data_IF_252033089689
#
_entry.id   IF_252033089689
#
_cell.length_a   1.000
_cell.length_b   1.000
_cell.length_c   1.000
_cell.angle_alpha   90.00
_cell.angle_beta   90.00
_cell.angle_gamma   90.00
#
_symmetry.space_group_name_H-M   'P 1'
#
loop_
_entity.id
_entity.type
_entity.pdbx_description
1 polymer ?
#
# COMPACT_ATOMS: atom_id res chain seq x y z
N UNK A 1 -29.41 2.26 13.60
CA UNK A 1 -29.24 1.34 15.25
C UNK A 1 -27.92 1.31 15.52
N UNK A 2 -27.42 0.79 16.46
CA UNK A 2 -26.09 0.20 17.13
C UNK A 2 -25.47 -0.95 16.45
N UNK A 3 -25.89 -1.92 16.00
CA UNK A 3 -25.76 -2.70 15.34
C UNK A 3 -26.06 -2.77 13.26
N UNK A 4 -25.41 -2.76 12.63
CA UNK A 4 -25.69 -2.73 11.32
C UNK A 4 -26.46 -4.20 10.68
N UNK A 5 -27.21 -3.90 9.95
CA UNK A 5 -28.07 -4.73 9.38
C UNK A 5 -26.67 -6.35 8.94
N UNK A 6 -27.69 -7.28 8.64
CA UNK A 6 -26.72 -8.17 8.07
C UNK A 6 -26.58 -7.84 6.29
N UNK A 7 -27.64 -7.09 5.60
CA UNK A 7 -27.56 -6.38 4.46
C UNK A 7 -26.13 -5.42 4.31
N UNK A 8 -25.73 -5.08 5.57
CA UNK A 8 -25.13 -3.53 5.56
C UNK A 8 -23.62 -4.28 5.61
N UNK A 9 -23.94 -4.77 5.87
CA UNK A 9 -22.60 -5.72 6.32
C UNK A 9 -21.93 -6.88 5.56
N UNK A 10 -22.80 -7.11 4.57
CA UNK A 10 -22.56 -8.16 3.32
C UNK A 10 -21.90 -7.27 2.31
N UNK A 11 -22.99 -5.81 2.16
CA UNK A 11 -22.62 -4.55 0.83
C UNK A 11 -21.66 -4.27 1.01
N UNK A 12 -20.67 -3.87 2.53
CA UNK A 12 -19.15 -3.68 2.63
C UNK A 12 -18.25 -4.26 2.32
N UNK A 13 -18.56 -6.23 2.88
CA UNK A 13 -17.80 -6.86 2.67
C UNK A 13 -17.19 -7.47 1.10
N UNK A 14 -18.58 -7.48 0.44
CA UNK A 14 -18.41 -7.40 -1.22
C UNK A 14 -17.69 -5.84 -1.76
N UNK A 15 -17.67 -4.75 -1.17
CA UNK A 15 -16.91 -3.59 -1.78
C UNK A 15 -15.70 -3.86 -1.61
N UNK A 16 -15.19 -4.48 -0.90
CA UNK A 16 -13.66 -4.55 -0.52
C UNK A 16 -13.53 -6.29 -1.45
N UNK A 17 -14.38 -6.98 -1.66
CA UNK A 17 -13.64 -8.15 -2.08
C UNK A 17 -14.17 -7.69 -3.58
N UNK A 18 -14.66 -7.05 -4.77
CA UNK A 18 -14.66 -7.05 -5.61
C UNK A 18 -13.04 -5.44 -5.78
N UNK A 19 -12.24 -5.30 -4.65
CA UNK A 19 -11.30 -4.72 -4.86
C UNK A 19 -11.78 -3.04 -4.56
N UNK A 20 -12.16 -2.54 -4.15
CA UNK A 20 -12.41 -0.72 -3.49
C UNK A 20 -11.16 -0.86 -3.03
N UNK A 21 -10.67 0.63 -2.72
CA UNK A 21 -9.13 1.08 -2.03
C UNK A 21 -9.87 1.36 -0.74
N UNK A 22 -10.99 2.26 -0.79
CA UNK A 22 -11.66 2.57 0.26
C UNK A 22 -12.90 2.44 0.65
N UNK A 23 -13.62 2.92 1.62
CA UNK A 23 -14.82 2.93 1.94
C UNK A 23 -15.79 4.39 2.91
N UNK A 24 -16.32 4.68 2.50
CA UNK A 24 -16.82 5.89 2.51
C UNK A 24 -18.27 5.82 3.78
N UNK A 25 -17.84 6.66 4.96
CA UNK A 25 -19.32 6.72 5.72
C UNK A 25 -19.96 8.05 5.76
N UNK A 26 -21.06 7.91 5.62
CA UNK A 26 -21.83 9.82 5.47
C UNK A 26 -22.29 9.88 6.80
N UNK A 27 -23.61 9.91 6.69
CA UNK A 27 -24.81 10.33 7.89
C UNK A 27 -23.97 9.48 9.02
N UNK A 28 -23.51 8.75 8.97
CA UNK A 28 -23.48 7.85 10.07
C UNK A 28 -22.58 8.60 11.35
N UNK A 29 -21.30 9.15 10.15
CA UNK A 29 -20.08 9.68 11.07
C UNK A 29 -20.23 11.59 11.28
N UNK A 30 -20.90 11.56 10.41
CA UNK A 30 -21.63 13.57 10.44
C UNK A 30 -22.99 13.38 10.96
N UNK A 31 -23.58 13.11 11.45
CA UNK A 31 -24.89 13.31 12.31
C UNK A 31 -25.63 11.95 13.22
N UNK A 32 -24.61 11.12 12.68
CA UNK A 32 -25.13 9.81 13.65
C UNK A 32 -24.81 10.09 14.95
N UNK A 33 -25.58 9.49 15.81
CA UNK A 33 -25.37 9.05 16.95
C UNK A 33 -23.95 8.08 17.71
N UNK A 34 -23.53 7.25 17.01
CA UNK A 34 -22.87 6.19 17.34
C UNK A 34 -21.74 6.22 16.27
N UNK A 35 -20.65 7.10 15.56
CA UNK A 35 -19.86 7.66 15.20
C UNK A 35 -18.50 6.60 15.50
N UNK A 36 -18.06 6.24 16.60
CA UNK A 36 -16.77 5.46 16.90
C UNK A 36 -17.17 4.04 16.93
N UNK A 37 -18.59 3.85 16.81
CA UNK A 37 -18.88 2.28 17.39
C UNK A 37 -18.91 1.65 15.80
N UNK A 38 -19.63 2.50 14.72
CA UNK A 38 -19.57 2.15 13.20
C UNK A 38 -18.38 2.35 12.99
N UNK A 39 -17.05 3.23 12.94
CA UNK A 39 -15.86 3.11 12.69
C UNK A 39 -15.59 2.04 12.94
N UNK A 40 -15.51 1.52 14.38
CA UNK A 40 -14.72 -0.13 15.27
C UNK A 40 -15.93 -1.31 14.32
N UNK A 41 -16.82 -1.21 13.74
CA UNK A 41 -17.82 -2.27 12.91
C UNK A 41 -17.32 -2.24 12.25
N UNK A 42 -17.48 -1.41 10.50
CA UNK A 42 -16.86 -1.12 9.65
C UNK A 42 -15.38 -1.98 9.18
N UNK A 43 -14.20 -1.16 10.35
CA UNK A 43 -12.76 -1.75 10.21
C UNK A 43 -13.15 -3.57 10.79
N UNK A 44 -13.51 -3.80 11.52
CA UNK A 44 -13.63 -5.28 12.03
C UNK A 44 -14.49 -6.04 10.87
N UNK A 45 -14.85 -5.59 9.81
CA UNK A 45 -15.59 -6.17 8.43
C UNK A 45 -14.63 -6.12 7.81
N UNK A 46 -14.18 -4.85 7.19
CA UNK A 46 -12.73 -4.70 6.45
C UNK A 46 -11.98 -6.18 6.96
N UNK A 47 -11.47 -6.27 8.00
CA UNK A 47 -9.97 -6.49 8.54
C UNK A 47 -10.41 -7.89 8.47
N UNK A 48 -12.00 -8.49 8.70
CA UNK A 48 -12.15 -9.95 8.14
C UNK A 48 -11.87 -10.35 6.60
N UNK A 49 -12.35 -9.43 5.81
CA UNK A 49 -12.17 -9.75 4.50
C UNK A 49 -10.85 -9.68 3.47
N UNK A 50 -10.21 -8.43 4.54
CA UNK A 50 -9.44 -7.41 3.18
C UNK A 50 -7.89 -9.12 2.93
N UNK A 51 -7.87 -9.66 3.75
CA UNK A 51 -6.87 -10.84 3.00
C UNK A 51 -7.42 -12.36 2.82
N UNK A 52 -8.75 -12.31 2.06
CA UNK A 52 -9.37 -13.39 1.95
C UNK A 52 -9.05 -13.66 0.28
N UNK A 53 -8.94 -14.88 -0.21
CA UNK A 53 -8.63 -15.48 -1.59
C UNK A 53 -9.51 -15.10 -2.43
N UNK A 54 -11.00 -14.64 -1.76
CA UNK A 54 -12.05 -14.28 -3.04
C UNK A 54 -11.98 -13.05 -3.15
N UNK A 55 -10.28 -11.74 -2.62
CA UNK A 55 -10.31 -10.62 -3.65
C UNK A 55 -10.24 -11.25 -5.08
N UNK A 56 -11.23 -10.77 -6.36
CA UNK A 56 -11.19 -10.91 -7.49
C UNK A 56 -10.34 -10.11 -7.82
N UNK A 57 -9.07 -10.01 -8.12
CA UNK A 57 -8.50 -8.83 -8.52
C UNK A 57 -8.02 -10.06 -10.38
N UNK A 58 -7.45 -9.34 -11.21
CA UNK A 58 -6.99 -9.87 -12.10
C UNK A 58 -5.50 -9.72 -11.83
N UNK A 59 -4.68 -10.40 -11.64
CA UNK A 59 -3.53 -10.31 -11.01
C UNK A 59 -2.86 -11.41 -12.25
N UNK A 60 -2.84 -10.51 -13.50
CA UNK A 60 -2.35 -10.64 -14.85
C UNK A 60 -1.47 -10.23 -14.68
N UNK A 61 -0.05 -10.62 -15.40
CA UNK A 61 1.20 -10.18 -15.92
C UNK A 61 0.87 -8.67 -16.71
N UNK A 62 1.62 -7.59 -16.76
CA UNK A 62 1.79 -6.39 -17.38
C UNK A 62 2.04 -7.08 -19.09
N UNK A 63 1.12 -6.52 -19.93
CA UNK A 63 1.09 -6.87 -21.35
C UNK A 63 1.90 -5.81 -22.29
N UNK A 64 1.23 -4.40 -21.83
CA UNK A 64 1.86 -3.82 -22.75
C UNK A 64 3.06 -2.99 -23.16
N UNK A 65 4.12 -3.97 -23.86
CA UNK A 65 5.32 -3.80 -23.74
C UNK A 65 5.65 -2.19 -24.30
N UNK A 66 4.63 -1.57 -25.51
CA UNK A 66 5.16 -0.60 -26.14
C UNK A 66 5.00 0.31 -24.84
N UNK A 67 4.10 0.64 -24.32
CA UNK A 67 4.49 1.58 -22.64
C UNK A 67 5.75 2.31 -22.25
N UNK A 68 5.82 3.51 -22.21
CA UNK A 68 6.96 4.23 -21.64
C UNK A 68 6.99 3.77 -19.49
N UNK A 69 5.80 3.03 -19.12
CA UNK A 69 6.19 2.45 -17.81
C UNK A 69 6.00 0.84 -17.59
N UNK A 70 6.13 0.32 -18.75
CA UNK A 70 6.28 -0.88 -19.00
C UNK A 70 7.21 -1.83 -17.94
N UNK A 71 8.30 -1.19 -17.88
CA UNK A 71 9.54 -1.38 -16.85
C UNK A 71 8.47 -1.57 -15.68
N UNK A 72 8.27 0.06 -14.97
CA UNK A 72 7.50 0.32 -13.82
C UNK A 72 6.78 -0.87 -13.33
N UNK A 73 5.58 -1.11 -14.28
CA UNK A 73 4.32 -2.09 -14.07
C UNK A 73 5.12 -3.60 -13.76
N UNK A 74 6.31 -3.99 -14.66
CA UNK A 74 6.75 -5.24 -14.48
C UNK A 74 7.67 -5.45 -13.32
N UNK A 75 8.25 -4.32 -13.00
CA UNK A 75 8.92 -4.62 -11.59
C UNK A 75 8.07 -4.51 -10.45
N UNK A 76 6.72 -4.01 -10.60
CA UNK A 76 5.70 -3.86 -9.46
C UNK A 76 5.30 -4.81 -9.35
N UNK A 77 4.62 -5.85 -10.25
CA UNK A 77 3.86 -7.07 -10.49
C UNK A 77 4.91 -7.72 -9.96
N UNK A 78 6.02 -7.91 -9.84
CA UNK A 78 7.26 -8.97 -9.81
C UNK A 78 7.18 -9.00 -8.24
N UNK A 79 7.65 -7.55 -7.41
CA UNK A 79 7.65 -7.00 -6.09
C UNK A 79 6.43 -7.54 -5.52
N UNK A 80 5.36 -7.42 -5.73
CA UNK A 80 4.00 -7.56 -5.14
C UNK A 80 4.11 -9.01 -4.72
N UNK A 81 4.13 -9.94 -5.98
CA UNK A 81 4.24 -11.81 -5.99
C UNK A 81 6.11 -12.29 -5.12
N UNK A 82 6.47 -11.52 -5.18
CA UNK A 82 7.96 -12.22 -4.59
C UNK A 82 7.65 -11.63 -2.70
N UNK A 83 6.94 -10.81 -2.57
CA UNK A 83 6.87 -10.40 -1.47
C UNK A 83 5.67 -10.96 -0.52
N UNK A 84 5.08 -11.68 -1.28
CA UNK A 84 4.37 -13.31 -0.84
C UNK A 84 5.06 -14.12 -1.05
N UNK A 85 5.86 -14.49 -1.79
CA UNK A 85 6.73 -15.96 -1.77
C UNK A 85 7.53 -15.73 -0.77
N UNK A 86 8.27 -14.59 -0.61
CA UNK A 86 9.51 -14.83 0.47
C UNK A 86 8.71 -14.69 1.98
N UNK A 87 7.74 -14.07 2.14
CA UNK A 87 7.05 -13.50 3.06
C UNK A 87 7.55 -12.33 3.97
N UNK A 88 7.99 -11.58 2.84
CA UNK A 88 8.35 -10.08 3.44
C UNK A 88 7.60 -8.96 4.05
N UNK A 89 7.47 -8.90 5.31
CA UNK A 89 6.78 -7.76 6.01
C UNK A 89 6.50 -6.96 5.22
N UNK A 90 7.16 -6.11 4.86
CA UNK A 90 6.45 -4.89 4.14
C UNK A 90 7.56 -4.46 2.71
N UNK A 91 6.79 -3.81 1.47
CA UNK A 91 6.88 -3.51 0.52
C UNK A 91 7.29 -1.65 0.71
N UNK A 92 8.43 -1.36 0.68
CA UNK A 92 9.15 0.11 0.39
C UNK A 92 9.13 0.91 -0.66
N UNK A 93 8.60 2.00 -1.07
CA UNK A 93 9.16 2.64 -1.47
C UNK A 93 9.21 4.26 -2.00
N UNK A 94 10.61 4.99 -2.14
CA UNK A 94 10.28 6.08 -2.07
C UNK A 94 9.38 6.36 -3.42
N UNK A 95 8.45 7.66 -3.70
CA UNK A 95 7.57 7.83 -5.01
C UNK A 95 7.70 9.69 -4.72
N UNK A 96 7.50 10.41 -5.95
CA UNK A 96 7.34 11.76 -5.92
C UNK A 96 5.77 11.89 -6.89
N UNK A 97 5.42 11.24 -7.67
CA UNK A 97 3.98 11.16 -8.20
C UNK A 97 3.36 10.52 -8.05
N UNK A 98 3.41 9.87 -6.97
CA UNK A 98 2.74 8.21 -6.56
C UNK A 98 2.49 7.48 -6.85
N UNK A 99 2.81 6.96 -8.35
CA UNK A 99 2.76 6.61 -9.68
C UNK A 99 3.14 4.68 -8.80
N UNK A 100 4.30 4.80 -8.16
CA UNK A 100 4.66 3.37 -7.80
C UNK A 100 3.99 2.93 -6.22
N UNK A 101 2.95 3.20 -6.06
CA UNK A 101 2.34 3.63 -4.78
C UNK A 101 1.05 2.90 -5.42
N UNK A 102 0.57 3.76 -6.01
CA UNK A 102 -0.54 2.95 -6.87
C UNK A 102 -0.64 1.43 -7.98
N UNK A 103 0.46 1.62 -8.50
CA UNK A 103 0.84 0.11 -9.34
C UNK A 103 1.09 -1.08 -8.19
N UNK A 104 1.68 -0.59 -7.03
CA UNK A 104 1.76 -1.35 -5.72
C UNK A 104 0.25 -1.90 -4.88
N UNK A 105 0.24 -1.21 -4.90
CA UNK A 105 -1.63 -1.19 -4.23
C UNK A 105 -2.51 -2.07 -5.00
N UNK A 106 -2.58 -1.60 -6.49
CA UNK A 106 -3.26 -2.80 -7.29
C UNK A 106 -2.95 -4.04 -7.47
N UNK A 107 -1.81 -4.51 -7.02
CA UNK A 107 -1.76 -5.95 -6.69
C UNK A 107 -1.54 -6.24 -5.87
N UNK A 108 -2.67 -5.82 -4.68
CA UNK A 108 -2.98 -6.39 -3.31
C UNK A 108 -1.83 -7.28 -2.45
N UNK A 109 -0.79 -6.62 -2.92
CA UNK A 109 0.03 -7.98 -1.58
C UNK A 109 -0.45 -7.97 -0.35
N UNK A 110 0.00 -9.08 0.58
CA UNK A 110 -0.22 -9.35 1.57
C UNK A 110 0.46 -8.82 3.00
N UNK A 111 1.44 -8.04 2.20
CA UNK A 111 2.50 -7.04 2.97
C UNK A 111 2.18 -5.58 3.31
N UNK A 112 2.59 -5.13 4.19
CA UNK A 112 2.37 -3.77 4.17
C UNK A 112 2.98 -2.91 3.20
N UNK A 113 2.58 -1.61 2.34
CA UNK A 113 3.04 -1.03 1.61
C UNK A 113 3.64 0.41 2.12
N UNK A 114 4.58 0.42 2.25
CA UNK A 114 5.22 1.81 2.98
C UNK A 114 6.02 2.94 2.19
N UNK A 115 4.78 4.41 1.81
CA UNK A 115 5.37 4.52 0.66
C UNK A 115 6.24 5.83 1.38
N UNK A 116 7.06 6.56 1.03
CA UNK A 116 7.71 7.70 1.26
C UNK A 116 7.77 8.73 0.20
N UNK A 117 7.44 9.51 0.57
CA UNK A 117 7.22 10.93 -0.68
C UNK A 117 7.86 12.53 -0.03
N UNK A 118 9.03 13.36 -0.53
CA UNK A 118 9.05 14.98 -0.26
C UNK A 118 7.33 15.83 -0.49
N UNK A 119 6.72 14.63 -1.09
CA UNK A 119 5.57 15.73 -2.17
C UNK A 119 4.65 15.62 -1.37
N UNK A 120 4.41 16.63 -0.16
CA UNK A 120 3.24 16.14 1.12
C UNK A 120 2.10 17.02 0.47
N UNK A 121 1.37 17.01 -1.07
CA UNK A 121 0.56 17.32 -1.70
C UNK A 121 0.04 15.79 -1.95
N UNK A 122 0.54 15.00 -1.77
CA UNK A 122 0.12 13.18 -1.81
C UNK A 122 0.14 12.42 -1.02
N UNK A 123 0.82 13.19 0.14
CA UNK A 123 1.17 12.47 0.99
C UNK A 123 -0.88 12.35 1.70
N UNK A 124 -1.73 12.31 2.09
CA UNK A 124 -2.76 12.21 2.27
C UNK A 124 -3.62 11.47 1.40
N UNK A 125 -3.01 11.85 -0.10
CA UNK A 125 -3.93 11.10 -1.30
C UNK A 125 -3.75 9.77 -1.41
N UNK A 126 -2.04 9.19 -0.90
CA UNK A 126 -1.46 8.15 -1.04
C UNK A 126 -2.21 7.28 -0.03
N UNK A 127 -2.63 7.67 1.38
CA UNK A 127 -3.33 6.96 2.47
C UNK A 127 -4.80 6.35 1.88
N UNK A 128 -5.19 7.22 0.55
CA UNK A 128 -6.49 6.25 0.06
C UNK A 128 -6.04 5.09 -0.54
N UNK A 129 -4.95 4.59 -1.05
CA UNK A 129 -4.81 3.51 -1.63
C UNK A 129 -4.74 2.61 -0.52
N UNK A 130 -4.95 1.11 -1.14
CA UNK A 130 -5.33 -0.24 -0.31
C UNK A 130 -4.16 -0.32 0.24
N UNK A 131 -3.97 -1.11 1.04
CA UNK A 131 -2.53 -0.99 1.75
C UNK A 131 -1.73 0.17 2.04
N UNK A 132 -1.64 1.07 1.63
CA UNK A 132 -0.95 2.36 1.32
C UNK A 132 -0.85 2.54 3.41
N UNK A 133 0.42 2.78 3.32
CA UNK A 133 0.79 3.83 4.86
C UNK A 133 1.95 4.94 4.12
N UNK A 134 1.76 6.09 4.09
CA UNK A 134 2.24 7.22 3.44
C UNK A 134 3.17 7.91 4.39
N UNK A 135 4.16 7.92 4.16
CA UNK A 135 5.12 9.07 5.43
C UNK A 135 5.85 10.50 4.47
N UNK A 136 5.96 11.26 5.11
CA UNK A 136 6.72 11.91 4.36
C UNK A 136 8.57 11.82 4.75
N UNK A 137 9.26 12.00 3.79
CA UNK A 137 10.88 12.15 3.93
C UNK A 137 11.21 13.00 2.78
N UNK A 138 12.49 13.61 3.17
CA UNK A 138 12.52 14.36 2.06
C UNK A 138 14.01 14.17 2.59
N UNK A 139 14.58 13.36 2.62
CA UNK A 139 16.30 13.11 2.82
C UNK A 139 16.91 13.33 1.40
N UNK A 140 17.68 13.64 1.40
CA UNK A 140 18.64 13.75 -0.12
C UNK A 140 19.88 13.22 -0.07
N UNK A 141 20.35 11.84 0.11
CA UNK A 141 21.59 10.90 0.07
C UNK A 141 21.51 10.41 -0.90
N UNK A 142 22.62 8.85 -0.78
CA UNK A 142 22.70 7.87 -1.70
C UNK A 142 21.67 6.58 -1.45
N UNK A 143 21.40 6.13 -2.77
CA UNK A 143 20.44 5.19 -3.10
C UNK A 143 20.43 4.15 -1.56
N UNK A 144 21.97 3.98 -1.03
CA UNK A 144 21.99 2.81 0.08
C UNK A 144 21.62 3.66 1.31
N UNK A 145 22.03 4.79 1.30
CA UNK A 145 21.42 5.48 2.60
C UNK A 145 20.01 6.04 2.80
N UNK A 146 19.67 5.91 1.54
CA UNK A 146 17.83 6.51 1.28
C UNK A 146 17.23 5.26 1.94
N UNK A 147 17.51 3.83 1.75
CA UNK A 147 17.24 2.92 1.65
C UNK A 147 17.18 2.41 3.51
N UNK A 148 17.89 2.50 3.95
CA UNK A 148 18.88 2.11 5.35
C UNK A 148 17.79 3.73 6.45
N UNK A 149 17.71 4.97 5.84
CA UNK A 149 16.66 5.81 6.72
C UNK A 149 15.21 5.65 6.65
N UNK A 150 14.73 4.85 5.14
CA UNK A 150 13.13 4.26 5.56
C UNK A 150 13.05 3.50 5.57
N UNK A 151 13.79 2.14 6.04
CA UNK A 151 13.90 1.43 7.04
C UNK A 151 13.31 1.52 8.27
N UNK A 152 14.88 2.61 8.63
CA UNK A 152 14.74 2.85 10.31
C UNK A 152 13.26 3.62 10.53
N UNK A 153 12.75 4.48 9.33
CA UNK A 153 11.43 5.24 9.91
C UNK A 153 10.19 4.10 10.28
N UNK A 154 10.34 2.78 9.26
CA UNK A 154 9.13 1.50 9.51
C UNK A 154 9.46 0.72 10.91
N UNK A 155 10.51 0.59 11.55
CA UNK A 155 11.03 0.33 12.64
C UNK A 155 10.59 1.43 13.45
N UNK A 156 11.18 2.36 13.61
CA UNK A 156 10.80 3.28 14.87
C UNK A 156 9.53 3.14 14.70
N UNK A 157 8.50 3.20 13.47
CA UNK A 157 6.58 3.15 13.41
C UNK A 157 5.90 1.83 13.98
N UNK A 158 6.93 0.57 14.49
CA UNK A 158 6.34 -0.14 14.53
C UNK A 158 5.70 -1.27 13.18
N UNK A 159 6.29 -0.90 12.13
CA UNK A 159 5.72 -1.64 10.97
C UNK A 159 6.84 -2.84 10.55
N UNK A 160 7.49 -2.95 10.77
CA UNK A 160 8.97 -3.92 10.85
C UNK A 160 9.23 -4.10 12.27
N UNK A 161 10.19 -5.71 12.52
CA UNK A 161 10.86 -5.55 13.49
C UNK A 161 12.58 -6.52 12.77
N UNK A 162 13.82 -6.67 13.68
CA UNK A 162 14.84 -7.31 13.47
C UNK A 162 14.44 -8.37 12.62
N UNK A 163 14.74 -8.86 11.35
CA UNK A 163 14.87 -10.23 10.72
C UNK A 163 13.86 -10.47 10.11
N UNK A 164 13.21 -8.71 9.97
CA UNK A 164 11.90 -8.87 8.72
C UNK A 164 12.16 -8.76 7.52
N UNK A 165 11.84 -9.48 6.28
CA UNK A 165 12.15 -9.71 5.04
C UNK A 165 11.57 -8.05 4.37
N UNK A 166 12.36 -7.14 3.78
CA UNK A 166 11.66 -6.22 2.87
C UNK A 166 12.09 -5.39 1.69
N UNK A 167 10.94 -5.58 0.63
CA UNK A 167 11.02 -5.56 -0.74
C UNK A 167 10.96 -3.74 -0.64
N UNK A 168 12.60 -2.79 -1.10
CA UNK A 168 12.65 -1.69 -1.54
C UNK A 168 12.21 -1.73 -3.12
N UNK A 169 11.65 -0.86 -3.16
CA UNK A 169 11.59 -0.13 -4.82
C UNK A 169 12.06 1.24 -4.93
N UNK A 170 12.83 1.45 -5.86
CA UNK A 170 13.63 2.79 -6.33
C UNK A 170 13.94 3.04 -8.02
N UNK A 171 14.01 4.36 -8.45
CA UNK A 171 14.48 4.50 -9.13
C UNK A 171 16.08 4.76 -8.80
N UNK A 172 16.73 4.30 -9.63
CA UNK A 172 18.04 4.03 -9.64
C UNK A 172 18.88 5.19 -11.21
N UNK A 173 19.30 6.32 -11.29
CA UNK A 173 20.05 6.62 -9.79
C UNK A 173 18.69 7.32 -8.90
N UNK A 174 18.70 7.73 -7.91
CA UNK A 174 17.95 8.39 -7.10
C UNK A 174 17.26 10.16 -7.45
N UNK A 175 18.47 10.44 -7.53
CA UNK A 175 18.67 12.21 -7.87
C UNK A 175 17.74 12.06 -9.10
N UNK A 176 17.42 11.84 -9.93
CA UNK A 176 16.69 11.79 -11.09
C UNK A 176 15.21 11.46 -10.78
N UNK A 177 14.59 11.32 -9.87
CA UNK A 177 13.32 11.09 -9.45
C UNK A 177 12.62 10.30 -10.08
N UNK A 178 13.55 9.52 -11.39
CA UNK A 178 12.55 8.97 -12.17
C UNK A 178 11.53 7.84 -11.86
N UNK A 179 11.39 7.28 -13.29
CA UNK A 179 10.77 5.77 -12.89
C UNK A 179 10.93 4.48 -12.50
N UNK A 180 10.76 4.03 -11.92
CA UNK A 180 11.01 2.90 -10.52
C UNK A 180 11.80 1.91 -11.73
N UNK A 181 12.88 1.36 -11.42
CA UNK A 181 13.58 0.48 -12.07
C UNK A 181 13.95 -0.51 -11.57
N UNK A 182 14.37 -0.63 -10.30
CA UNK A 182 15.37 -1.09 -9.60
C UNK A 182 13.94 -2.23 -8.38
N UNK A 183 14.65 -3.50 -8.31
CA UNK A 183 13.66 -3.76 -6.89
C UNK A 183 15.40 -4.55 -6.18
N UNK A 184 15.21 -4.23 -4.90
CA UNK A 184 16.06 -4.63 -3.60
C UNK A 184 15.18 -5.50 -2.69
N UNK A 185 16.10 -6.38 -2.07
CA UNK A 185 15.61 -7.37 -0.95
C UNK A 185 16.43 -6.67 0.44
N UNK A 186 15.84 -6.66 1.44
CA UNK A 186 16.66 -6.09 2.58
C UNK A 186 16.08 -6.89 3.55
N UNK A 187 16.92 -7.18 4.58
CA UNK A 187 16.90 -7.60 6.13
C UNK A 187 17.24 -6.76 6.69
N UNK A 188 16.28 -6.42 7.87
CA UNK A 188 16.09 -5.47 8.99
C UNK A 188 17.03 -5.88 10.08
#
# INVERSE_FOLDING_TARGET
SMSPSRAEVNDVANSVMDGADAVMLSGETSVGKYPLEVIKTISSIINKVENSNLISLANKRPKDQKSKRYITKSICFSAAKMANDIKAKAISTLTNSGYTAFQISSWRPSTHILVFTSNKRILTQLNLLWGVKAFFYDGFESTDKTVEQINKIALDNKFLIKGDKVINLTSMPIDKKGMTNTLRISEI
#
